data_IF_862069863013
#
_entry.id   IF_862069863013
#
_cell.length_a   1.000
_cell.length_b   1.000
_cell.length_c   1.000
_cell.angle_alpha   90.00
_cell.angle_beta   90.00
_cell.angle_gamma   90.00
#
_symmetry.space_group_name_H-M   'P 1'
#
loop_
_entity.id
_entity.type
_entity.pdbx_description
1 polymer ?
#
# COMPACT_ATOMS: atom_id res chain seq x y z
N UNK A 1 -10.31 -13.43 12.65
CA UNK A 1 -10.60 -15.10 13.54
C UNK A 1 -11.76 -15.66 14.20
N UNK A 2 -11.95 -14.88 14.96
CA UNK A 2 -13.01 -15.00 15.70
C UNK A 2 -14.42 -15.14 14.70
N UNK A 3 -14.89 -14.67 14.02
CA UNK A 3 -16.18 -14.51 13.41
C UNK A 3 -15.88 -15.52 12.54
N UNK A 4 -15.22 -15.91 11.69
CA UNK A 4 -15.30 -17.40 11.19
C UNK A 4 -15.21 -18.55 11.70
N UNK A 5 -14.77 -18.44 13.08
CA UNK A 5 -15.13 -19.42 14.26
C UNK A 5 -16.39 -19.51 14.99
N UNK A 6 -17.03 -18.27 14.78
CA UNK A 6 -18.84 -18.08 15.38
C UNK A 6 -19.47 -18.54 14.29
N UNK A 7 -18.96 -18.56 13.34
CA UNK A 7 -20.20 -18.84 11.63
C UNK A 7 -19.49 -20.23 11.85
N UNK A 8 -18.82 -20.90 11.80
CA UNK A 8 -18.86 -22.62 11.89
C UNK A 8 -19.04 -22.85 12.87
N UNK A 9 -19.40 -22.30 14.48
CA UNK A 9 -19.73 -22.56 15.49
C UNK A 9 -21.45 -23.12 15.51
N UNK A 10 -22.02 -21.97 15.12
CA UNK A 10 -23.53 -21.65 14.47
C UNK A 10 -24.13 -22.74 13.40
N UNK A 11 -22.94 -22.85 12.11
CA UNK A 11 -23.37 -23.93 11.78
C UNK A 11 -23.41 -25.53 11.99
N UNK A 12 -22.33 -25.87 13.01
CA UNK A 12 -22.50 -27.10 13.13
C UNK A 12 -22.97 -27.83 14.36
N UNK A 13 -23.49 -26.48 15.29
CA UNK A 13 -24.56 -26.42 16.10
C UNK A 13 -26.01 -26.62 15.42
N UNK A 14 -26.38 -25.72 14.31
CA UNK A 14 -27.65 -26.26 13.59
C UNK A 14 -27.65 -27.44 12.28
N UNK A 15 -26.07 -28.17 12.03
CA UNK A 15 -26.17 -29.60 11.57
C UNK A 15 -26.66 -30.29 12.39
N UNK A 16 -25.59 -29.99 13.48
CA UNK A 16 -26.20 -31.00 14.83
C UNK A 16 -27.58 -31.47 15.27
N UNK A 17 -28.40 -30.27 15.71
CA UNK A 17 -29.63 -30.18 16.02
C UNK A 17 -30.29 -31.12 14.94
N UNK A 18 -30.10 -30.55 13.47
CA UNK A 18 -30.55 -31.28 12.68
C UNK A 18 -30.55 -32.78 12.86
N UNK A 19 -29.28 -32.92 12.92
CA UNK A 19 -29.04 -34.89 13.11
C UNK A 19 -29.69 -35.25 14.01
N UNK A 20 -29.74 -34.64 15.30
CA UNK A 20 -30.06 -35.23 16.50
C UNK A 20 -31.47 -34.88 16.62
N UNK A 21 -32.38 -34.34 15.65
CA UNK A 21 -33.66 -34.50 15.58
C UNK A 21 -34.19 -35.19 14.60
N UNK A 22 -33.62 -35.48 12.97
CA UNK A 22 -34.30 -36.67 12.46
C UNK A 22 -34.10 -37.95 13.28
N UNK A 23 -32.78 -37.91 14.09
CA UNK A 23 -32.38 -39.47 14.53
C UNK A 23 -33.77 -39.61 15.83
N UNK A 24 -34.43 -38.42 16.60
CA UNK A 24 -34.81 -38.43 17.10
C UNK A 24 -36.24 -39.23 17.02
N UNK A 25 -36.67 -38.43 16.00
CA UNK A 25 -38.04 -38.60 15.64
C UNK A 25 -38.33 -40.33 14.96
N UNK A 26 -36.99 -40.61 14.12
CA UNK A 26 -36.96 -42.13 13.43
C UNK A 26 -37.23 -42.94 14.82
N UNK A 27 -36.86 -43.24 15.93
CA UNK A 27 -36.33 -43.79 17.26
C UNK A 27 -37.76 -43.52 17.67
N UNK A 28 -38.40 -42.11 17.69
CA UNK A 28 -39.54 -42.04 19.16
C UNK A 28 -40.86 -42.20 18.16
N UNK A 29 -41.03 -41.71 17.04
CA UNK A 29 -42.05 -41.87 16.62
C UNK A 29 -42.18 -43.20 15.57
N UNK A 30 -40.94 -43.97 15.27
CA UNK A 30 -41.00 -45.13 14.40
C UNK A 30 -41.16 -44.78 12.92
N UNK A 31 -40.93 -43.89 12.56
CA UNK A 31 -41.26 -43.44 11.21
C UNK A 31 -39.91 -43.17 9.94
N UNK A 32 -39.88 -43.07 9.05
CA UNK A 32 -39.18 -43.32 8.53
C UNK A 32 -38.63 -42.29 7.91
N UNK A 33 -37.13 -42.22 7.37
CA UNK A 33 -36.19 -40.73 7.17
C UNK A 33 -37.12 -39.30 6.68
N UNK A 34 -37.51 -39.93 5.71
CA UNK A 34 -38.35 -38.61 4.92
C UNK A 34 -39.23 -38.04 6.29
N UNK A 35 -40.00 -39.12 6.92
CA UNK A 35 -41.21 -38.41 7.65
C UNK A 35 -40.36 -37.53 9.15
N UNK A 36 -39.05 -38.57 9.24
CA UNK A 36 -38.56 -37.53 10.21
C UNK A 36 -37.82 -36.07 10.30
N UNK A 37 -37.68 -36.44 8.65
CA UNK A 37 -36.30 -35.25 8.70
C UNK A 37 -37.73 -34.11 8.57
N UNK A 38 -38.62 -34.08 7.50
CA UNK A 38 -39.70 -32.90 7.78
C UNK A 38 -40.37 -32.68 9.08
N UNK A 39 -40.55 -33.50 10.12
CA UNK A 39 -40.59 -33.38 11.42
C UNK A 39 -39.70 -32.26 12.15
N UNK A 40 -38.63 -32.94 11.63
CA UNK A 40 -37.61 -31.92 12.01
C UNK A 40 -37.55 -30.53 11.73
N UNK A 41 -37.81 -30.81 10.33
CA UNK A 41 -37.46 -28.77 9.71
C UNK A 41 -38.49 -28.25 10.30
N UNK A 42 -40.06 -28.93 10.07
CA UNK A 42 -41.27 -27.88 10.42
C UNK A 42 -41.10 -27.93 12.18
N UNK A 43 -40.58 -28.58 12.82
CA UNK A 43 -40.31 -27.94 14.25
C UNK A 43 -38.93 -26.96 14.68
N UNK A 44 -37.99 -27.22 13.94
CA UNK A 44 -37.24 -26.24 13.75
C UNK A 44 -37.11 -25.03 13.40
N UNK A 45 -38.03 -24.15 12.12
CA UNK A 45 -38.84 -23.78 11.19
C UNK A 45 -39.48 -22.89 11.80
N UNK A 46 -40.25 -23.31 13.16
CA UNK A 46 -41.54 -22.64 14.09
C UNK A 46 -42.79 -22.76 13.43
N UNK A 47 -42.65 -23.98 11.93
CA UNK A 47 -44.15 -23.55 11.32
C UNK A 47 -45.38 -24.59 11.73
N UNK A 48 -44.76 -26.01 12.68
CA UNK A 48 -45.33 -26.32 13.14
C UNK A 48 -46.61 -26.88 12.12
N UNK A 49 -46.61 -27.91 11.05
CA UNK A 49 -47.46 -27.80 10.16
C UNK A 49 -48.56 -28.94 10.46
N UNK A 50 -48.47 -30.28 10.61
CA UNK A 50 -48.75 -31.47 11.83
C UNK A 50 -47.44 -32.49 12.28
N UNK A 51 -47.91 -32.99 13.10
CA UNK A 51 -47.21 -34.42 13.50
C UNK A 51 -47.63 -35.39 12.73
N UNK A 52 -46.29 -36.06 12.75
CA UNK A 52 -46.00 -37.19 11.41
C UNK A 52 -45.87 -38.55 12.52
N UNK A 53 -46.85 -39.69 11.93
CA UNK A 53 -47.06 -41.04 13.05
C UNK A 53 -47.40 -41.18 14.28
N UNK A 54 -47.44 -41.80 15.21
CA UNK A 54 -47.95 -42.23 16.33
C UNK A 54 -47.22 -41.63 17.66
N UNK A 55 -48.04 -40.10 18.42
CA UNK A 55 -47.16 -39.76 18.96
C UNK A 55 -47.26 -40.20 20.37
N UNK A 56 -45.99 -40.45 21.45
CA UNK A 56 -46.28 -40.76 22.74
C UNK A 56 -45.47 -39.83 23.54
N UNK A 57 -45.89 -39.85 24.92
CA UNK A 57 -45.41 -38.65 25.69
C UNK A 57 -44.14 -38.39 25.91
N UNK A 58 -42.99 -39.30 25.41
CA UNK A 58 -41.47 -39.49 25.35
C UNK A 58 -41.41 -38.45 23.59
N UNK A 59 -42.24 -38.86 22.80
CA UNK A 59 -42.07 -38.01 21.40
C UNK A 59 -42.66 -36.60 21.76
N UNK A 60 -43.57 -36.62 22.32
CA UNK A 60 -43.89 -35.22 22.67
C UNK A 60 -42.73 -34.47 23.69
N UNK A 61 -42.34 -35.15 24.65
CA UNK A 61 -41.35 -34.07 25.51
C UNK A 61 -40.02 -34.09 24.81
N UNK A 62 -39.50 -34.89 23.43
CA UNK A 62 -38.36 -34.88 23.01
C UNK A 62 -38.96 -33.33 21.98
N UNK A 63 -39.98 -33.23 21.51
CA UNK A 63 -40.74 -32.06 20.16
C UNK A 63 -40.88 -30.84 21.58
N UNK A 64 -40.87 -30.79 22.21
CA UNK A 64 -40.73 -29.57 23.29
C UNK A 64 -39.06 -29.11 23.26
N UNK A 65 -38.50 -30.14 23.31
CA UNK A 65 -37.01 -29.68 23.70
C UNK A 65 -35.99 -29.55 22.38
N UNK A 66 -36.82 -30.02 21.39
CA UNK A 66 -36.46 -29.50 19.86
C UNK A 66 -36.97 -28.35 19.71
N UNK A 67 -38.11 -28.22 20.41
CA UNK A 67 -38.58 -26.63 20.04
C UNK A 67 -38.06 -25.41 20.69
N UNK A 68 -37.38 -25.88 21.96
CA UNK A 68 -36.39 -24.79 22.69
C UNK A 68 -34.84 -24.37 22.20
N UNK A 69 -34.63 -25.34 21.59
CA UNK A 69 -33.24 -25.37 21.58
C UNK A 69 -33.51 -24.96 19.72
N UNK A 70 -34.30 -25.41 19.15
CA UNK A 70 -34.56 -24.91 17.59
C UNK A 70 -34.81 -23.28 17.83
N UNK A 71 -35.51 -22.65 18.72
CA UNK A 71 -36.09 -21.10 18.79
C UNK A 71 -34.77 -20.81 19.08
N UNK A 72 -34.11 -21.07 20.13
CA UNK A 72 -32.77 -20.86 20.74
C UNK A 72 -31.51 -20.65 20.07
N UNK A 73 -31.26 -21.69 19.09
CA UNK A 73 -29.90 -21.50 17.80
C UNK A 73 -30.91 -20.83 16.54
N UNK A 74 -32.18 -21.04 16.12
CA UNK A 74 -32.68 -19.74 14.94
C UNK A 74 -32.53 -18.37 15.24
N UNK A 75 -32.68 -17.85 16.69
CA UNK A 75 -32.75 -16.75 17.27
C UNK A 75 -31.48 -16.29 17.43
N UNK A 76 -30.33 -16.89 18.02
CA UNK A 76 -29.08 -16.51 18.26
C UNK A 76 -28.63 -16.14 16.45
N UNK A 77 -28.84 -17.04 15.73
CA UNK A 77 -28.44 -17.02 14.05
C UNK A 77 -28.54 -15.93 13.52
N UNK A 78 -30.03 -15.49 13.77
CA UNK A 78 -30.84 -14.38 13.17
C UNK A 78 -30.37 -12.90 13.47
N UNK A 79 -30.21 -13.14 15.20
CA UNK A 79 -29.33 -11.77 16.11
C UNK A 79 -27.96 -11.60 15.13
N UNK A 80 -26.98 -13.08 15.28
CA UNK A 80 -25.44 -12.52 14.95
C UNK A 80 -25.30 -12.18 13.23
N UNK A 81 -26.49 -12.78 12.43
CA UNK A 81 -26.51 -12.30 10.68
C UNK A 81 -26.76 -10.95 10.50
N UNK A 82 -28.03 -10.13 11.62
CA UNK A 82 -28.27 -9.07 11.46
C UNK A 82 -26.96 -8.21 11.89
N UNK A 83 -26.47 -8.67 12.82
CA UNK A 83 -25.11 -7.58 13.73
C UNK A 83 -24.26 -7.91 12.59
N UNK A 84 -24.06 -8.61 11.71
CA UNK A 84 -22.95 -8.58 10.66
C UNK A 84 -23.03 -7.83 9.04
N UNK A 85 -24.57 -7.77 9.22
CA UNK A 85 -24.98 -7.21 8.35
C UNK A 85 -24.93 -5.38 8.67
N UNK A 86 -25.78 -5.27 9.62
CA UNK A 86 -25.55 -3.64 10.21
C UNK A 86 -24.18 -3.72 10.49
N UNK A 87 -22.85 -4.18 10.90
CA UNK A 87 -21.57 -4.08 11.37
C UNK A 87 -20.86 -4.10 9.50
N UNK A 88 -21.26 -4.45 8.59
CA UNK A 88 -21.08 -3.86 6.94
C UNK A 88 -19.89 -5.13 6.90
N UNK A 89 -19.49 -6.06 7.65
CA UNK A 89 -18.40 -7.05 7.93
C UNK A 89 -19.11 -8.31 6.68
N UNK A 90 -20.42 -8.66 6.12
CA UNK A 90 -20.23 -9.28 5.05
C UNK A 90 -19.68 -8.96 4.00
N UNK A 91 -19.57 -7.48 3.29
CA UNK A 91 -18.63 -6.98 2.54
C UNK A 91 -17.45 -7.20 2.40
N UNK A 92 -16.95 -7.59 3.29
CA UNK A 92 -15.65 -7.96 3.74
C UNK A 92 -15.24 -9.16 3.49
N UNK A 93 -16.04 -10.26 3.31
CA UNK A 93 -15.92 -11.40 3.47
C UNK A 93 -15.62 -11.91 2.09
N UNK A 94 -16.17 -11.02 0.98
CA UNK A 94 -16.18 -11.25 -0.58
C UNK A 94 -15.03 -10.20 -0.95
N UNK A 95 -15.01 -9.39 -0.25
CA UNK A 95 -13.78 -8.65 -0.71
C UNK A 95 -12.57 -8.50 -0.72
N UNK A 96 -12.44 -9.42 1.04
CA UNK A 96 -10.96 -10.26 0.98
C UNK A 96 -10.63 -11.28 0.50
N UNK A 97 -11.31 -12.26 -0.55
CA UNK A 97 -10.63 -13.34 -1.34
C UNK A 97 -10.44 -12.52 -2.59
N UNK A 98 -11.37 -11.70 -2.90
CA UNK A 98 -10.93 -11.06 -4.28
C UNK A 98 -9.43 -10.28 -3.89
N UNK A 99 -9.24 -9.34 -2.68
CA UNK A 99 -7.87 -8.21 -2.33
C UNK A 99 -6.91 -9.53 -2.34
N UNK A 100 -7.38 -10.95 -1.54
CA UNK A 100 -5.87 -11.73 -1.58
C UNK A 100 -5.58 -12.53 -2.81
N UNK A 101 -6.70 -12.58 -3.62
CA UNK A 101 -6.10 -12.93 -5.07
C UNK A 101 -5.18 -11.69 -5.67
N UNK A 102 -5.28 -10.68 -5.89
CA UNK A 102 -4.88 -9.45 -6.07
C UNK A 102 -3.38 -9.57 -5.76
N UNK A 103 -3.10 -9.23 -4.25
CA UNK A 103 -1.65 -9.14 -3.47
C UNK A 103 -1.02 -10.65 -3.94
N UNK A 104 -1.18 -11.71 -3.87
CA UNK A 104 -0.46 -12.89 -4.50
C UNK A 104 -0.34 -12.64 -5.58
N UNK A 105 -0.84 -11.72 -6.52
CA UNK A 105 -0.58 -11.97 -7.94
C UNK A 105 0.37 -10.70 -8.34
N UNK A 106 0.66 -9.89 -7.58
CA UNK A 106 1.70 -8.73 -7.30
C UNK A 106 2.99 -9.37 -7.73
N UNK A 107 3.79 -8.63 -8.85
CA UNK A 107 5.31 -8.73 -9.35
C UNK A 107 5.77 -7.07 -9.21
N UNK A 108 7.17 -6.78 -8.78
CA UNK A 108 7.40 -5.81 -9.00
C UNK A 108 6.74 -4.26 -8.12
N UNK A 109 6.49 -4.98 -7.41
CA UNK A 109 5.53 -4.05 -6.55
C UNK A 109 6.04 -3.19 -5.74
N UNK A 110 5.66 -2.32 -4.60
CA UNK A 110 6.16 -1.74 -3.24
C UNK A 110 5.52 -1.94 -2.34
N UNK A 111 6.42 -2.17 -1.09
CA UNK A 111 5.73 -2.75 -0.19
C UNK A 111 6.05 -1.25 0.96
N UNK A 112 4.51 -1.00 1.10
CA UNK A 112 4.60 0.03 2.43
C UNK A 112 4.36 -0.31 4.20
N UNK A 113 4.57 -0.07 4.79
CA UNK A 113 5.00 -0.81 6.37
C UNK A 113 4.35 0.30 6.83
N UNK A 114 3.38 0.50 7.48
CA UNK A 114 2.71 1.64 8.23
C UNK A 114 1.18 2.32 7.71
N UNK A 115 0.78 3.47 8.45
CA UNK A 115 -0.21 3.93 8.21
C UNK A 115 -0.16 4.77 8.47
N UNK A 116 0.18 5.44 9.43
CA UNK A 116 0.33 6.76 9.48
C UNK A 116 0.96 7.89 8.43
N UNK A 117 0.16 9.47 9.12
CA UNK A 117 0.72 10.45 8.05
C UNK A 117 1.95 10.53 7.14
N UNK A 118 2.89 9.96 7.16
CA UNK A 118 3.94 9.50 6.83
C UNK A 118 3.86 8.77 5.34
N UNK A 119 2.88 7.59 6.02
CA UNK A 119 2.63 6.05 5.03
C UNK A 119 1.44 7.24 3.89
N UNK A 120 0.53 8.16 4.52
CA UNK A 120 -0.89 8.47 3.70
C UNK A 120 -0.12 9.11 2.61
N UNK A 121 0.86 10.19 2.92
CA UNK A 121 1.52 10.84 1.85
C UNK A 121 2.65 10.05 0.93
N UNK A 122 3.17 9.14 1.41
CA UNK A 122 3.55 8.15 0.50
C UNK A 122 2.37 7.29 -0.90
N UNK A 123 1.53 6.84 0.32
CA UNK A 123 0.21 5.82 -0.83
C UNK A 123 -0.16 7.23 -1.66
N UNK A 124 -0.32 8.27 -1.28
CA UNK A 124 -0.94 9.13 -2.42
C UNK A 124 -0.73 9.35 -3.57
N UNK A 125 0.87 9.80 -3.25
CA UNK A 125 1.95 9.89 -4.16
C UNK A 125 1.83 8.51 -5.06
N UNK A 126 1.90 7.40 -5.02
CA UNK A 126 2.07 6.53 -5.52
C UNK A 126 0.84 6.37 -6.23
N UNK A 127 -0.25 6.18 -5.55
CA UNK A 127 -1.79 6.38 -6.50
C UNK A 127 -1.45 7.60 -7.46
N UNK A 128 -1.08 9.04 -7.39
CA UNK A 128 -0.94 9.69 -8.42
C UNK A 128 -0.11 8.72 -9.17
N UNK A 129 1.40 8.59 -9.49
CA UNK A 129 2.22 7.46 -10.32
C UNK A 129 1.44 5.89 -10.78
N UNK A 130 0.64 5.82 -10.36
CA UNK A 130 -0.46 4.78 -10.64
C UNK A 130 0.87 3.46 -10.57
N UNK A 131 1.10 3.41 -9.74
CA UNK A 131 2.60 2.27 -9.14
C UNK A 131 1.77 1.28 -8.59
N UNK A 132 2.29 0.03 -8.77
CA UNK A 132 1.58 -1.20 -8.06
C UNK A 132 2.38 -1.12 -6.66
N UNK A 133 1.81 -1.42 -5.69
CA UNK A 133 2.42 -1.37 -4.29
C UNK A 133 0.51 -2.08 -3.23
N UNK A 134 1.72 -2.54 -1.79
CA UNK A 134 0.76 -3.22 -0.68
C UNK A 134 0.89 -2.73 0.25
N UNK A 135 -0.03 -2.03 1.26
CA UNK A 135 -0.10 -1.78 2.86
C UNK A 135 0.02 -2.33 3.80
N UNK A 136 0.51 -2.82 4.28
CA UNK A 136 0.53 -3.58 5.92
C UNK A 136 0.36 -2.58 6.98
N UNK A 137 -0.71 -2.66 7.66
CA UNK A 137 -0.83 -1.84 9.08
C UNK A 137 -1.65 -2.84 9.75
N UNK A 138 -1.73 -2.53 11.02
CA UNK A 138 -2.35 -3.00 11.95
C UNK A 138 -3.58 -2.71 12.59
N UNK A 139 -3.53 -1.19 12.06
CA UNK A 139 -5.35 -0.31 12.42
C UNK A 139 -6.19 -0.01 11.56
N UNK A 140 -7.06 -0.88 12.26
CA UNK A 140 -8.56 -1.13 11.47
C UNK A 140 -9.11 0.01 11.03
N UNK A 141 -8.92 1.30 11.52
CA UNK A 141 -9.97 2.39 10.68
C UNK A 141 -8.73 2.62 9.58
N UNK A 142 -7.49 2.37 9.16
CA UNK A 142 -6.96 2.27 7.97
C UNK A 142 -7.27 1.25 6.95
N UNK A 143 -7.57 0.42 7.43
CA UNK A 143 -7.60 -1.02 6.71
C UNK A 143 -9.21 -0.49 5.87
N UNK A 144 -10.08 -0.06 6.70
CA UNK A 144 -11.43 0.17 5.99
C UNK A 144 -11.47 1.43 4.95
N UNK A 145 -10.30 2.54 5.28
CA UNK A 145 -10.42 3.60 4.31
C UNK A 145 -9.41 3.16 3.16
N UNK A 146 -8.57 2.12 3.47
CA UNK A 146 -7.66 2.22 2.26
C UNK A 146 -8.27 1.10 1.74
N UNK A 147 -9.52 0.18 1.70
CA UNK A 147 -10.27 -0.66 1.18
C UNK A 147 -11.05 -0.57 0.39
N UNK A 148 -12.04 0.94 0.34
CA UNK A 148 -13.01 1.66 -0.13
C UNK A 148 -12.12 2.94 -1.46
N UNK A 149 -10.74 2.90 -1.03
CA UNK A 149 -10.19 3.37 -2.67
C UNK A 149 -9.40 2.04 -3.16
N UNK A 150 -9.62 1.24 -3.51
CA UNK A 150 -9.16 0.01 -4.21
C UNK A 150 -7.74 0.02 -3.81
N UNK A 151 -7.45 0.52 -2.67
CA UNK A 151 -5.46 0.50 -2.30
C UNK A 151 -5.40 -1.60 -1.71
N UNK A 152 -4.80 -1.88 -1.67
CA UNK A 152 -4.16 -3.20 -1.49
C UNK A 152 -3.96 -3.27 -0.24
N UNK A 153 -4.17 -4.02 0.66
CA UNK A 153 -3.99 -3.73 2.06
C UNK A 153 -3.71 -4.69 2.90
N UNK A 154 -2.94 -5.32 3.63
CA UNK A 154 -2.89 -6.55 4.44
C UNK A 154 -2.73 -6.08 6.09
N UNK A 155 -3.61 -6.62 7.00
CA UNK A 155 -3.60 -6.78 8.46
C UNK A 155 -2.71 -7.46 9.17
N UNK A 156 -1.63 -6.74 9.26
CA UNK A 156 -0.91 -7.59 10.74
C UNK A 156 0.12 -6.57 10.67
N UNK A 157 1.72 -7.06 11.69
CA UNK A 157 2.70 -6.10 11.90
C UNK A 157 3.87 -6.57 10.64
N UNK A 158 4.15 -5.17 10.34
CA UNK A 158 5.54 -5.60 8.89
C UNK A 158 6.78 -6.45 9.63
N UNK A 159 6.60 -6.35 11.31
CA UNK A 159 8.06 -7.33 11.64
C UNK A 159 7.78 -8.73 11.67
N UNK A 160 6.48 -9.20 11.42
CA UNK A 160 6.44 -10.53 10.94
C UNK A 160 6.60 -11.45 9.49
N UNK A 161 7.60 -12.00 9.40
CA UNK A 161 7.72 -12.58 8.44
C UNK A 161 6.55 -13.49 7.70
N UNK A 162 5.79 -14.20 8.24
CA UNK A 162 4.73 -14.26 7.58
C UNK A 162 3.56 -13.25 7.03
N UNK A 163 3.54 -11.93 7.77
CA UNK A 163 3.08 -10.90 6.94
C UNK A 163 3.28 -10.67 5.75
N UNK A 164 5.16 -10.07 5.68
CA UNK A 164 5.82 -10.05 4.63
C UNK A 164 5.84 -10.68 3.55
N UNK A 165 6.41 -12.00 3.80
CA UNK A 165 6.03 -12.94 2.82
C UNK A 165 4.65 -12.93 2.35
N UNK A 166 3.27 -13.06 3.04
CA UNK A 166 1.52 -12.81 2.07
C UNK A 166 1.91 -11.19 1.72
N UNK A 167 2.80 -10.27 1.82
CA UNK A 167 3.02 -9.35 0.88
C UNK A 167 3.98 -9.30 -0.27
N UNK A 168 4.50 -10.27 -0.47
CA UNK A 168 5.23 -10.80 -1.59
C UNK A 168 6.85 -10.24 -1.55
N UNK A 169 7.16 -9.96 -0.44
CA UNK A 169 8.62 -9.61 -0.64
C UNK A 169 9.63 -10.02 -1.46
N UNK A 170 9.45 -11.50 -1.54
CA UNK A 170 10.69 -12.13 -2.49
C UNK A 170 10.64 -11.83 -3.65
N UNK A 171 9.16 -11.10 -4.10
CA UNK A 171 8.47 -10.08 -5.55
C UNK A 171 8.68 -8.78 -5.57
N UNK A 172 8.79 -8.27 -4.68
CA UNK A 172 8.66 -6.67 -4.75
C UNK A 172 9.66 -6.62 -5.18
N UNK A 173 9.92 -4.97 -5.31
CA UNK A 173 10.87 -3.64 -6.33
C UNK A 173 11.78 -3.40 -4.53
N UNK A 174 10.47 -2.75 -4.13
CA UNK A 174 11.27 -1.84 -2.79
C UNK A 174 10.58 -2.19 -1.79
N UNK A 175 10.95 -1.62 -0.16
CA UNK A 175 9.94 -1.86 1.20
C UNK A 175 9.93 0.24 1.23
N UNK A 176 9.12 0.29 2.30
CA UNK A 176 9.33 1.66 2.97
C UNK A 176 8.30 1.09 3.87
N UNK A 177 9.74 0.88 5.40
CA UNK A 177 9.25 1.13 6.34
C UNK A 177 8.84 2.59 7.22
N UNK A 178 7.64 3.04 7.67
CA UNK A 178 7.32 3.56 8.48
C UNK A 178 6.60 4.00 9.15
N UNK A 179 6.66 2.51 10.06
CA UNK A 179 5.93 2.06 11.26
C UNK A 179 6.06 3.80 12.73
N UNK A 180 4.86 3.38 13.33
CA UNK A 180 4.99 4.48 14.42
C UNK A 180 6.24 4.59 15.45
N UNK A 181 6.63 3.19 15.56
CA UNK A 181 8.09 3.06 16.72
C UNK A 181 8.95 2.61 15.62
N UNK A 182 10.26 3.40 15.75
CA UNK A 182 12.06 3.38 15.87
C UNK A 182 12.15 1.75 15.82
N UNK A 183 11.67 0.68 16.79
CA UNK A 183 12.14 -0.11 17.28
C UNK A 183 11.46 -1.09 15.82
N UNK A 184 9.66 -1.23 15.72
CA UNK A 184 8.61 -1.64 15.02
C UNK A 184 9.98 -1.38 13.45
N UNK A 185 10.33 -0.09 12.95
CA UNK A 185 10.92 0.29 11.74
C UNK A 185 12.48 -0.55 11.88
N UNK A 186 12.83 -0.49 12.66
CA UNK A 186 14.21 -1.64 12.64
C UNK A 186 14.42 -3.21 13.04
N UNK A 187 12.86 -3.66 13.19
CA UNK A 187 13.01 -5.01 13.47
C UNK A 187 12.10 -5.42 11.56
N UNK A 188 11.75 -5.09 10.96
CA UNK A 188 10.51 -4.88 10.07
C UNK A 188 11.79 -4.39 8.90
N UNK A 189 12.97 -4.01 8.63
CA UNK A 189 14.16 -3.68 8.24
C UNK A 189 14.83 -4.87 8.24
N UNK A 190 15.24 -5.46 9.11
CA UNK A 190 15.79 -6.86 9.76
C UNK A 190 15.16 -7.75 9.22
N UNK A 191 13.63 -7.92 9.64
CA UNK A 191 13.05 -9.18 9.11
C UNK A 191 13.28 -9.29 7.10
N UNK A 192 12.75 -8.28 6.60
CA UNK A 192 12.75 -7.62 5.16
C UNK A 192 14.31 -8.47 4.67
N UNK A 193 15.10 -7.76 5.20
CA UNK A 193 16.61 -7.99 4.81
C UNK A 193 17.16 -9.20 4.65
N UNK A 194 16.14 -10.07 6.14
CA UNK A 194 16.57 -11.56 6.11
C UNK A 194 16.03 -12.63 5.21
N UNK A 195 14.64 -12.35 4.37
CA UNK A 195 14.34 -12.50 3.74
C UNK A 195 14.54 -12.46 1.87
N UNK A 196 14.98 -11.32 2.37
CA UNK A 196 15.09 -10.83 0.89
C UNK A 196 16.04 -9.84 0.86
N UNK A 197 17.55 -10.43 0.50
CA UNK A 197 18.80 -10.00 0.45
C UNK A 197 18.87 -8.44 -0.49
N UNK A 198 18.08 -8.74 -1.70
CA UNK A 198 18.32 -7.38 -2.89
C UNK A 198 17.40 -6.67 -3.11
N UNK A 199 16.63 -6.28 -1.97
CA UNK A 199 15.17 -5.34 -1.86
C UNK A 199 15.70 -4.32 -1.21
N UNK A 200 15.33 -3.05 -2.41
CA UNK A 200 15.65 -1.57 -2.07
C UNK A 200 14.90 -1.42 -0.79
N UNK A 201 15.32 -0.70 0.34
CA UNK A 201 14.63 -0.31 1.63
C UNK A 201 15.18 0.96 1.67
N UNK A 202 13.78 1.77 2.06
CA UNK A 202 13.75 2.93 2.49
C UNK A 202 13.20 2.61 3.87
N UNK A 203 13.53 3.34 5.06
CA UNK A 203 13.78 3.68 6.67
C UNK A 203 13.21 4.92 7.00
N UNK A 204 11.87 5.09 7.66
CA UNK A 204 11.88 6.18 8.77
C UNK A 204 12.72 5.93 9.73
N UNK A 205 13.55 7.06 10.16
CA UNK A 205 13.88 7.27 11.23
C UNK A 205 13.42 8.36 12.20
N UNK A 206 13.06 8.09 13.62
CA UNK A 206 12.59 9.06 14.37
C UNK A 206 13.60 9.54 15.09
N UNK A 207 14.82 9.05 15.27
CA UNK A 207 15.75 9.75 15.69
C UNK A 207 17.23 9.52 14.63
N UNK A 208 18.15 10.00 15.65
CA UNK A 208 19.80 10.46 14.51
C UNK A 208 20.71 8.92 14.80
N UNK A 209 20.20 8.25 15.78
CA UNK A 209 20.93 7.29 16.78
C UNK A 209 20.05 6.15 15.98
N UNK A 210 18.65 6.56 15.48
CA UNK A 210 18.25 5.29 14.64
C UNK A 210 18.19 4.87 13.60
N UNK A 211 18.66 6.28 12.70
CA UNK A 211 19.19 6.25 11.22
C UNK A 211 20.05 5.06 10.88
N UNK A 212 21.11 5.09 11.60
CA UNK A 212 22.65 4.81 12.26
C UNK A 212 22.21 3.26 12.79
N UNK A 213 21.18 2.51 13.30
CA UNK A 213 21.15 1.24 13.60
C UNK A 213 20.35 0.44 12.26
N UNK A 214 19.06 1.58 11.77
CA UNK A 214 18.22 0.88 10.72
C UNK A 214 19.08 0.65 9.19
N UNK A 215 20.22 1.65 9.03
CA UNK A 215 21.47 1.10 8.09
C UNK A 215 21.86 0.01 8.40
N UNK A 216 22.85 -0.12 9.83
CA UNK A 216 23.35 -1.62 9.86
C UNK A 216 22.47 -2.58 10.56
N UNK A 217 20.50 -2.25 10.19
CA UNK A 217 20.11 -4.29 10.02
C UNK A 217 19.54 -4.08 8.35
N UNK A 218 20.20 -3.11 7.69
CA UNK A 218 20.14 -3.51 6.29
C UNK A 218 18.93 -2.53 5.36
N UNK A 219 18.80 -1.36 5.84
CA UNK A 219 18.24 -0.42 5.28
C UNK A 219 19.20 -0.11 3.81
N UNK A 220 18.94 0.17 2.94
CA UNK A 220 19.79 1.26 1.82
C UNK A 220 19.48 2.54 1.88
N UNK A 221 18.91 3.28 2.12
CA UNK A 221 18.51 4.74 2.70
C UNK A 221 17.93 4.77 4.04
N UNK A 222 18.13 5.73 5.11
CA UNK A 222 17.22 6.38 5.80
C UNK A 222 16.52 7.57 5.63
N UNK A 223 15.72 8.01 5.88
CA UNK A 223 15.24 9.51 6.42
C UNK A 223 14.56 9.67 7.69
N UNK A 224 14.49 11.16 7.72
CA UNK A 224 13.80 11.56 9.72
C UNK A 224 13.09 12.50 8.87
N UNK A 225 11.73 12.19 8.78
CA UNK A 225 10.83 13.53 8.29
C UNK A 225 10.61 14.75 9.28
N UNK A 226 10.83 14.39 10.30
CA UNK A 226 11.23 15.38 11.50
C UNK A 226 12.51 16.12 11.13
N UNK A 227 13.71 15.91 10.83
CA UNK A 227 14.67 16.64 10.58
C UNK A 227 14.68 17.07 9.70
N UNK A 228 14.42 16.83 8.27
CA UNK A 228 13.82 18.04 7.08
C UNK A 228 12.73 18.59 6.87
N UNK A 229 11.62 18.05 7.79
CA UNK A 229 10.94 19.49 8.11
C UNK A 229 11.31 20.24 8.81
N UNK A 230 11.75 20.23 10.27
CA UNK A 230 12.39 21.24 11.42
C UNK A 230 13.75 22.08 10.15
N UNK A 231 14.10 21.17 9.35
CA UNK A 231 14.96 22.05 8.60
C UNK A 231 14.39 22.75 7.65
N UNK A 232 13.75 22.38 6.89
CA UNK A 232 13.14 23.27 6.23
C UNK A 232 12.08 24.90 6.62
N UNK A 233 11.63 24.18 7.48
CA UNK A 233 10.91 25.61 8.45
C UNK A 233 11.91 26.11 8.67
N UNK A 234 12.66 26.25 9.42
CA UNK A 234 13.63 26.90 9.49
C UNK A 234 14.58 28.03 8.74
N UNK A 235 14.84 27.41 7.31
CA UNK A 235 14.79 27.62 6.08
C UNK A 235 14.59 28.36 5.63
N UNK A 236 13.03 28.31 5.52
CA UNK A 236 12.27 29.21 5.09
C UNK A 236 11.80 30.56 6.10
N UNK A 237 11.92 30.40 7.32
CA UNK A 237 12.08 31.56 8.41
C UNK A 237 13.24 32.38 8.15
N UNK A 238 14.70 31.64 8.00
CA UNK A 238 15.86 32.40 7.85
C UNK A 238 16.10 33.43 6.33
N UNK A 239 15.47 32.39 5.36
CA UNK A 239 16.09 32.61 4.16
C UNK A 239 14.58 32.51 2.91
N UNK A 240 13.25 33.18 3.02
CA UNK A 240 12.07 32.83 2.52
C UNK A 240 12.07 32.92 0.73
N UNK A 241 12.59 33.27 0.54
CA UNK A 241 13.02 34.19 -1.30
C UNK A 241 14.07 33.05 -1.31
N UNK A 242 14.70 32.76 -1.08
CA UNK A 242 15.73 31.92 -2.00
C UNK A 242 14.90 30.09 -1.74
N UNK A 243 14.30 29.63 -0.79
CA UNK A 243 12.89 28.68 -0.74
C UNK A 243 12.28 28.53 -1.99
N UNK A 244 11.48 29.75 -1.57
CA UNK A 244 10.54 29.63 -2.95
C UNK A 244 10.95 29.50 -4.12
N UNK A 245 12.17 30.38 -4.20
CA UNK A 245 13.31 30.09 -6.13
C UNK A 245 13.11 28.59 -5.73
N UNK A 246 13.69 28.08 -5.17
CA UNK A 246 14.27 26.99 -4.92
C UNK A 246 12.82 25.86 -5.30
N UNK A 247 11.64 26.15 -4.55
CA UNK A 247 10.29 25.39 -4.89
C UNK A 247 10.28 25.86 -6.48
N UNK A 248 10.32 26.49 -6.96
CA UNK A 248 10.31 26.71 -8.20
C UNK A 248 10.93 26.02 -8.91
N UNK A 249 12.25 25.82 -8.82
CA UNK A 249 13.02 25.05 -9.70
C UNK A 249 13.33 23.96 -9.39
N UNK A 250 12.01 22.88 -8.69
CA UNK A 250 11.57 21.19 -7.90
C UNK A 250 10.76 21.12 -8.52
N UNK A 251 10.02 22.18 -9.34
CA UNK A 251 8.44 22.20 -9.35
C UNK A 251 7.75 21.74 -8.39
N UNK A 252 7.86 22.26 -6.82
CA UNK A 252 7.03 22.62 -6.02
C UNK A 252 6.26 23.53 -6.26
N UNK A 253 5.10 23.12 -6.91
CA UNK A 253 4.63 24.65 -7.30
C UNK A 253 3.75 25.21 -8.73
N UNK A 254 3.35 26.03 -8.92
CA UNK A 254 2.73 26.31 -10.59
C UNK A 254 3.31 27.44 -11.74
N UNK A 255 4.77 26.81 -10.93
CA UNK A 255 5.85 27.65 -11.78
C UNK A 255 6.73 26.81 -12.75
N UNK A 256 6.81 27.18 -13.80
CA UNK A 256 7.26 25.82 -15.36
C UNK A 256 8.81 26.38 -14.96
N UNK A 257 8.93 26.13 -14.00
CA UNK A 257 10.73 26.38 -14.31
C UNK A 257 12.01 24.68 -14.24
N UNK A 258 12.62 24.36 -15.28
CA UNK A 258 13.44 22.92 -15.12
C UNK A 258 14.45 23.09 -14.84
N UNK A 259 15.26 22.30 -14.32
CA UNK A 259 16.94 21.86 -14.10
C UNK A 259 16.54 20.65 -14.98
N UNK A 260 17.38 20.81 -15.76
CA UNK A 260 17.35 19.84 -17.05
C UNK A 260 19.09 19.71 -18.08
N UNK A 261 19.30 19.21 -17.95
CA UNK A 261 21.11 18.25 -18.48
C UNK A 261 21.02 18.37 -20.13
N UNK A 262 21.65 19.30 -20.88
CA UNK A 262 21.74 18.48 -22.48
C UNK A 262 23.11 18.48 -22.82
N UNK A 263 23.42 17.28 -23.61
CA UNK A 263 24.67 16.91 -23.92
C UNK A 263 25.20 17.61 -25.13
N UNK A 264 26.17 17.86 -25.28
CA UNK A 264 27.10 18.48 -26.66
C UNK A 264 27.16 17.21 -27.14
N UNK A 265 26.87 17.14 -28.42
CA UNK A 265 26.42 16.38 -29.12
C UNK A 265 27.57 16.72 -30.78
N UNK A 266 28.28 15.50 -31.19
CA UNK A 266 29.26 15.57 -32.53
C UNK A 266 28.62 16.25 -33.51
N UNK A 267 29.39 17.57 -34.16
CA UNK A 267 28.40 18.19 -35.16
C UNK A 267 27.13 19.12 -34.57
N UNK A 268 27.15 19.42 -33.41
CA UNK A 268 26.21 20.09 -32.87
C UNK A 268 26.23 21.60 -32.86
N UNK A 269 25.92 22.40 -33.42
CA UNK A 269 25.81 24.05 -33.06
C UNK A 269 26.72 24.50 -31.86
N UNK A 270 27.02 23.67 -30.56
CA UNK A 270 27.51 24.27 -29.50
C UNK A 270 29.01 23.33 -29.47
N UNK A 271 29.26 22.80 -30.60
CA UNK A 271 30.74 21.95 -30.60
C UNK A 271 31.76 23.08 -31.00
N UNK A 272 32.81 23.23 -30.28
CA UNK A 272 34.06 24.05 -30.65
C UNK A 272 33.86 25.44 -30.25
N UNK A 273 32.44 25.87 -29.53
CA UNK A 273 32.12 27.49 -29.69
C UNK A 273 32.63 27.34 -27.97
N UNK A 274 32.86 29.09 -27.77
CA UNK A 274 32.57 29.00 -25.99
C UNK A 274 31.50 29.51 -25.46
N UNK A 275 31.04 29.80 -24.20
CA UNK A 275 29.45 30.34 -23.94
C UNK A 275 29.68 31.52 -24.48
N UNK A 276 30.47 32.51 -24.81
CA UNK A 276 29.99 33.96 -25.26
C UNK A 276 29.68 33.38 -26.64
N UNK A 277 30.52 32.49 -27.63
CA UNK A 277 30.23 32.51 -29.16
C UNK A 277 28.48 31.72 -29.26
N UNK A 278 28.10 31.08 -27.98
CA UNK A 278 27.06 29.85 -28.54
C UNK A 278 25.53 30.48 -27.96
N UNK A 279 26.16 32.14 -26.96
CA UNK A 279 24.92 33.08 -26.86
C UNK A 279 23.96 32.64 -26.36
N UNK A 280 23.56 31.01 -25.78
CA UNK A 280 23.12 29.84 -25.30
C UNK A 280 21.37 31.04 -24.83
N UNK A 281 22.36 32.26 -23.31
CA UNK A 281 20.63 33.49 -22.89
C UNK A 281 20.46 33.61 -23.54
N UNK A 282 20.74 34.47 -25.16
CA UNK A 282 20.16 35.23 -25.76
C UNK A 282 19.51 34.62 -26.86
N UNK A 283 19.83 33.54 -27.07
CA UNK A 283 18.72 32.73 -27.99
C UNK A 283 17.74 31.68 -27.85
N UNK A 284 18.18 31.31 -26.60
CA UNK A 284 17.08 30.42 -26.07
C UNK A 284 16.22 31.13 -24.33
N UNK A 285 17.01 32.08 -24.34
CA UNK A 285 16.59 32.32 -22.30
C UNK A 285 17.19 31.60 -21.48
N UNK A 286 17.56 30.58 -21.37
CA UNK A 286 18.19 29.83 -20.42
C UNK A 286 19.52 29.86 -20.02
N UNK A 287 19.67 29.88 -18.45
CA UNK A 287 20.13 29.71 -17.77
C UNK A 287 21.67 28.43 -17.59
N UNK A 288 22.67 28.80 -17.82
CA UNK A 288 23.53 27.64 -17.73
C UNK A 288 24.39 28.02 -16.20
N UNK A 289 24.18 26.58 -15.38
CA UNK A 289 24.57 27.09 -14.18
C UNK A 289 25.79 25.97 -14.15
N UNK A 290 25.86 25.04 -14.43
CA UNK A 290 27.08 24.41 -14.30
C UNK A 290 27.38 23.52 -15.68
N UNK A 291 28.95 23.18 -15.92
CA UNK A 291 28.88 22.30 -17.18
C UNK A 291 30.04 20.95 -16.45
N UNK A 292 29.11 19.72 -16.63
CA UNK A 292 30.01 18.52 -16.14
C UNK A 292 31.08 17.88 -17.40
N UNK A 293 32.61 18.11 -17.27
CA UNK A 293 32.77 17.57 -18.36
C UNK A 293 33.06 16.01 -18.64
N UNK A 294 33.26 15.94 -19.65
CA UNK A 294 32.87 14.54 -20.15
C UNK A 294 34.75 14.16 -19.82
N UNK A 295 35.63 14.59 -20.07
CA UNK A 295 37.11 14.24 -19.64
C UNK A 295 37.11 13.25 -18.34
N UNK A 296 36.47 13.75 -17.35
CA UNK A 296 36.99 13.91 -15.81
C UNK A 296 35.90 13.47 -15.36
N UNK A 297 35.09 13.52 -15.66
CA UNK A 297 33.62 13.98 -14.62
C UNK A 297 33.22 14.82 -13.84
N UNK A 298 34.11 16.41 -14.25
CA UNK A 298 34.42 17.25 -13.24
C UNK A 298 32.99 18.18 -13.59
N UNK A 299 32.53 18.50 -12.50
CA UNK A 299 31.41 19.82 -12.59
C UNK A 299 32.06 20.83 -12.40
N UNK A 300 31.46 22.05 -13.37
CA UNK A 300 32.49 23.33 -13.50
C UNK A 300 30.95 24.19 -12.73
N UNK A 301 30.80 24.97 -11.57
CA UNK A 301 29.86 25.92 -11.43
C UNK A 301 30.10 27.05 -12.19
N UNK A 302 28.87 27.88 -12.44
CA UNK A 302 29.04 29.44 -12.75
C UNK A 302 30.68 29.23 -14.08
N UNK A 303 30.00 28.49 -15.10
CA UNK A 303 31.40 28.58 -16.07
C UNK A 303 32.08 29.95 -16.95
N UNK A 304 33.01 30.23 -16.66
CA UNK A 304 33.42 31.09 -17.34
C UNK A 304 32.91 31.51 -18.86
N UNK A 305 33.11 32.53 -19.21
CA UNK A 305 32.51 32.78 -20.57
C UNK A 305 33.54 32.05 -21.65
N UNK A 306 34.60 32.44 -21.43
CA UNK A 306 35.91 31.58 -22.27
C UNK A 306 35.85 29.90 -22.30
N UNK A 307 34.62 29.35 -22.03
CA UNK A 307 34.79 27.80 -21.41
C UNK A 307 34.47 27.24 -23.03
N UNK A 308 35.23 26.29 -23.62
CA UNK A 308 35.07 25.81 -24.95
C UNK A 308 34.15 24.19 -24.54
N UNK A 309 33.12 24.36 -25.08
CA UNK A 309 32.50 22.97 -25.42
C UNK A 309 33.27 21.83 -25.77
N UNK A 310 32.89 20.90 -25.43
CA UNK A 310 33.73 19.57 -26.14
C UNK A 310 32.82 18.54 -26.24
N UNK A 311 32.52 17.37 -27.46
CA UNK A 311 31.89 16.45 -27.47
C UNK A 311 31.84 15.67 -26.32
N UNK A 312 30.93 15.19 -25.90
CA UNK A 312 30.15 14.56 -24.22
C UNK A 312 30.29 15.58 -23.23
N UNK A 313 30.20 16.64 -23.20
CA UNK A 313 30.12 17.56 -22.15
C UNK A 313 28.54 17.38 -21.72
N UNK A 314 28.07 17.70 -20.73
CA UNK A 314 26.67 18.12 -19.86
C UNK A 314 26.70 19.62 -19.68
N UNK A 315 25.60 20.29 -20.26
CA UNK A 315 25.02 21.62 -19.46
C UNK A 315 24.68 21.13 -18.84
N UNK A 316 24.11 21.81 -17.53
CA UNK A 316 22.89 21.88 -16.86
C UNK A 316 22.33 23.61 -16.82
N UNK A 317 21.18 23.41 -17.18
CA UNK A 317 20.48 24.71 -17.85
C UNK A 317 19.24 24.58 -16.73
N UNK A 318 19.11 26.05 -16.90
CA UNK A 318 17.58 26.13 -16.10
C UNK A 318 16.84 27.28 -17.13
N UNK A 319 15.40 26.74 -17.17
CA UNK A 319 14.38 27.51 -17.92
C UNK A 319 12.87 26.51 -17.82
N UNK A 320 12.26 27.46 -18.55
CA UNK A 320 11.17 26.62 -18.94
C UNK A 320 11.46 25.71 -20.17
N UNK A 321 10.31 24.73 -20.22
CA UNK A 321 10.08 23.41 -20.89
C UNK A 321 10.74 23.91 -22.29
N UNK A 322 9.84 25.15 -22.85
CA UNK A 322 9.65 25.72 -24.45
C UNK A 322 11.44 26.46 -24.70
N UNK A 323 12.12 26.55 -23.28
CA UNK A 323 13.34 27.61 -23.90
C UNK A 323 14.48 26.27 -23.52
N UNK A 324 14.01 25.01 -23.27
CA UNK A 324 14.98 23.69 -23.54
C UNK A 324 14.77 23.03 -24.39
N UNK A 325 13.38 23.20 -24.93
CA UNK A 325 13.39 22.53 -26.18
C UNK A 325 14.39 23.19 -27.60
N UNK A 326 14.19 24.61 -27.23
CA UNK A 326 15.01 25.61 -28.32
C UNK A 326 16.44 25.13 -28.35
N UNK A 327 16.97 24.85 -26.84
CA UNK A 327 18.84 24.35 -27.00
C UNK A 327 18.81 23.44 -27.20
N UNK A 328 17.55 22.17 -27.01
CA UNK A 328 17.83 20.97 -27.86
C UNK A 328 17.95 20.96 -29.40
N UNK A 329 17.02 21.64 -30.22
CA UNK A 329 17.04 21.83 -31.51
C UNK A 329 18.13 22.54 -31.85
N UNK A 330 18.94 23.12 -30.98
CA UNK A 330 20.14 23.93 -31.56
C UNK A 330 21.35 23.05 -31.16
N UNK A 331 21.21 22.11 -30.09
CA UNK A 331 22.16 21.14 -30.17
C UNK A 331 21.77 20.00 -31.39
N UNK A 332 20.64 20.17 -32.16
CA UNK A 332 20.23 18.51 -32.85
C UNK A 332 20.81 19.36 -34.30
N UNK A 333 21.10 20.58 -34.78
CA UNK A 333 21.55 21.48 -35.84
C UNK A 333 22.63 21.07 -36.05
N UNK A 334 23.15 20.42 -37.42
CA UNK A 334 24.38 20.59 -37.59
C UNK A 334 24.53 21.62 -38.36
N UNK A 335 25.89 22.08 -38.52
CA UNK A 335 26.81 23.19 -38.61
C UNK A 335 26.42 23.42 -40.20
#
# INVERSE_FOLDING_TARGET
>A
MEEKRKLKLILFSFIFLLVCGVFGYMVLLKVDFIDALYMTVITISTVGFREVGTTSAASEIFSVFMIFLGVGIVGYTFTTVVAMFVEGKLGDFWKGNKMEKKITALENHYIICGSGEIAEVIINKFVEEKLNFVVITNNREDLDDYSHHDILVIEGQSTEESILDHAGIMKAKGLIATCDTEVDNIVTVLTARNLNRDIYIIANSITKSGSEKLMKVGADKTLSAIEISGKRMASLMIKPNIISFLDVVTKVGDVELDLEEVIVKSGSYLEGKNLIEAQIPNKTGLIVLAIKKFENNKMIFNPPGSFTFKIGDVLIVLGREDQIDKLRNLGDESK
#
